data_IF_085965997089
#
_entry.id   IF_085965997089
#
_cell.length_a   1.000
_cell.length_b   1.000
_cell.length_c   1.000
_cell.angle_alpha   90.00
_cell.angle_beta   90.00
_cell.angle_gamma   90.00
#
_symmetry.space_group_name_H-M   'P 1'
#
loop_
_entity.id
_entity.type
_entity.pdbx_description
1 polymer ?
#
# COMPACT_ATOMS: atom_id res chain seq x y z
N UNK A 1 -36.85 18.91 -24.67
CA UNK A 1 -36.98 18.50 -22.92
C UNK A 1 -36.97 19.71 -22.69
N UNK A 2 -37.80 20.42 -21.77
CA UNK A 2 -37.38 21.15 -20.51
C UNK A 2 -36.29 20.56 -19.28
N UNK A 3 -35.22 21.52 -19.26
CA UNK A 3 -33.94 21.52 -18.51
C UNK A 3 -34.09 22.40 -17.39
N UNK A 4 -33.68 22.00 -15.70
CA UNK A 4 -33.64 22.39 -14.93
C UNK A 4 -32.36 22.98 -14.51
N UNK A 5 -31.65 24.20 -14.45
CA UNK A 5 -30.54 24.83 -14.05
C UNK A 5 -29.86 23.98 -12.72
N UNK A 6 -28.68 23.54 -13.05
CA UNK A 6 -27.96 23.51 -11.77
C UNK A 6 -27.19 24.30 -11.50
N UNK A 7 -27.14 24.83 -10.64
CA UNK A 7 -25.98 25.54 -9.66
C UNK A 7 -24.65 24.41 -9.16
N UNK A 8 -23.73 24.93 -9.35
CA UNK A 8 -21.91 24.26 -9.09
C UNK A 8 -22.47 25.51 -7.75
N UNK A 9 -21.82 24.27 -7.10
CA UNK A 9 -21.71 24.28 -5.33
C UNK A 9 -20.34 23.42 -4.93
N UNK A 10 -19.99 24.08 -4.07
CA UNK A 10 -18.42 23.53 -3.51
C UNK A 10 -18.42 22.49 -3.26
N UNK A 11 -17.81 21.55 -3.92
CA UNK A 11 -17.03 20.09 -3.81
C UNK A 11 -17.32 19.68 -2.04
N UNK A 12 -17.54 18.76 -1.54
CA UNK A 12 -17.74 17.96 -0.25
C UNK A 12 -16.50 17.44 -0.05
N UNK A 13 -15.63 17.78 1.25
CA UNK A 13 -14.55 17.40 1.71
C UNK A 13 -14.53 15.98 1.62
N UNK A 14 -13.58 15.42 0.48
CA UNK A 14 -13.12 13.81 0.83
C UNK A 14 -13.05 13.32 2.03
N UNK A 15 -12.64 12.29 2.40
CA UNK A 15 -12.31 11.86 3.97
C UNK A 15 -10.35 11.76 3.81
N UNK A 16 -10.35 12.42 4.95
CA UNK A 16 -8.73 13.02 5.01
C UNK A 16 -7.92 11.62 5.19
N UNK A 17 -7.24 11.83 3.92
CA UNK A 17 -5.43 10.85 3.89
C UNK A 17 -4.73 11.30 4.41
N UNK A 18 -4.05 10.77 6.02
CA UNK A 18 -2.75 11.22 6.06
C UNK A 18 -1.63 10.94 5.17
N UNK A 19 -1.39 11.65 4.35
CA UNK A 19 0.08 12.00 4.04
C UNK A 19 1.40 11.64 4.71
N UNK A 20 2.46 10.48 5.20
CA UNK A 20 3.19 10.75 5.73
C UNK A 20 4.45 9.32 5.52
N UNK A 21 5.47 9.49 6.40
CA UNK A 21 6.63 8.68 6.53
C UNK A 21 6.37 8.00 7.69
N UNK A 22 6.23 6.81 7.50
CA UNK A 22 6.32 5.87 9.19
C UNK A 22 7.57 5.53 9.04
N UNK A 23 8.42 5.62 10.11
CA UNK A 23 9.86 5.35 10.50
C UNK A 23 9.59 4.17 11.41
N UNK A 24 10.38 3.15 10.70
CA UNK A 24 10.27 1.78 11.61
C UNK A 24 12.07 1.86 12.22
N UNK A 25 12.21 1.65 13.62
CA UNK A 25 13.63 1.35 13.87
C UNK A 25 13.78 -0.19 13.76
N UNK A 26 14.91 -0.21 13.22
CA UNK A 26 15.64 -1.65 12.94
C UNK A 26 15.81 -2.86 14.12
N UNK A 27 15.89 -3.67 13.50
CA UNK A 27 15.76 -4.75 14.76
C UNK A 27 16.78 -4.66 15.13
N UNK A 28 16.99 -5.06 16.43
CA UNK A 28 18.18 -6.08 17.12
C UNK A 28 18.87 -6.46 16.90
N UNK A 29 20.34 -5.98 17.17
CA UNK A 29 21.58 -6.64 16.60
C UNK A 29 21.53 -8.30 17.57
N UNK A 30 22.22 -8.62 16.81
CA UNK A 30 22.01 -10.41 17.74
C UNK A 30 23.97 -10.24 18.71
N UNK A 31 23.84 -10.63 20.08
CA UNK A 31 25.22 -10.44 20.31
C UNK A 31 25.90 -11.18 20.46
N UNK A 32 27.25 -11.19 19.87
CA UNK A 32 27.88 -12.64 19.16
C UNK A 32 28.56 -13.57 19.99
N UNK A 33 27.99 -14.42 19.94
CA UNK A 33 28.41 -15.71 20.95
C UNK A 33 29.58 -16.07 20.26
N UNK A 34 30.57 -15.17 21.31
CA UNK A 34 32.18 -15.77 20.96
C UNK A 34 32.23 -17.20 21.64
N UNK A 35 32.65 -18.46 21.51
CA UNK A 35 32.33 -19.04 22.10
C UNK A 35 33.42 -19.43 23.02
N UNK A 36 33.40 -20.15 24.23
CA UNK A 36 34.35 -20.16 25.22
C UNK A 36 35.35 -20.60 24.64
N UNK A 37 36.66 -20.13 25.26
CA UNK A 37 37.45 -20.39 24.73
C UNK A 37 37.65 -21.64 25.28
N UNK A 38 39.15 -22.76 24.39
CA UNK A 38 39.12 -24.40 24.58
C UNK A 38 40.02 -24.39 25.88
N UNK A 39 40.38 -23.16 26.72
CA UNK A 39 40.91 -22.45 28.18
C UNK A 39 39.37 -22.64 29.09
N UNK A 40 38.57 -21.93 28.66
CA UNK A 40 37.33 -21.95 29.84
C UNK A 40 36.89 -23.14 29.60
N UNK A 41 36.68 -24.20 28.63
CA UNK A 41 36.09 -25.73 28.41
C UNK A 41 37.02 -26.67 28.87
N UNK A 42 38.68 -26.47 29.00
CA UNK A 42 39.61 -27.77 29.64
C UNK A 42 39.28 -27.54 31.16
N UNK A 43 39.34 -25.77 31.73
CA UNK A 43 39.89 -25.89 32.90
C UNK A 43 39.59 -26.66 34.03
N UNK A 44 38.04 -26.97 34.07
CA UNK A 44 37.52 -27.98 34.83
C UNK A 44 38.08 -29.08 35.12
N UNK A 45 38.31 -29.46 33.91
CA UNK A 45 38.92 -31.43 33.76
C UNK A 45 40.59 -31.11 34.51
N UNK A 46 41.07 -29.66 33.96
CA UNK A 46 42.64 -29.66 34.59
C UNK A 46 42.68 -29.50 36.02
N UNK A 47 41.44 -28.70 36.53
CA UNK A 47 41.35 -28.52 38.22
C UNK A 47 41.17 -30.22 38.58
N UNK A 48 40.18 -30.86 38.11
CA UNK A 48 39.91 -31.70 38.52
C UNK A 48 41.31 -33.05 38.68
N UNK A 49 41.71 -32.76 37.44
CA UNK A 49 43.04 -33.34 37.10
C UNK A 49 44.26 -33.00 38.34
N UNK A 50 44.16 -31.93 38.54
CA UNK A 50 44.73 -31.13 39.46
C UNK A 50 45.06 -32.04 41.16
N UNK A 51 43.73 -31.76 41.10
CA UNK A 51 43.02 -32.53 42.70
C UNK A 51 43.37 -33.92 42.62
N UNK A 52 42.88 -34.82 41.77
CA UNK A 52 43.18 -36.01 41.48
C UNK A 52 44.83 -36.15 41.76
N UNK A 53 45.98 -35.55 41.07
CA UNK A 53 46.94 -35.64 41.12
C UNK A 53 47.56 -35.35 42.43
N UNK A 54 47.27 -34.52 42.73
CA UNK A 54 47.56 -34.00 44.70
C UNK A 54 47.04 -34.93 45.46
N UNK A 55 45.76 -35.36 45.18
CA UNK A 55 45.80 -36.49 46.33
C UNK A 55 46.30 -38.04 45.90
N UNK A 56 47.11 -38.39 45.22
CA UNK A 56 47.06 -39.76 44.63
C UNK A 56 49.01 -39.49 45.10
N UNK A 57 49.69 -37.87 44.92
CA UNK A 57 50.70 -37.89 45.02
C UNK A 57 51.21 -37.91 46.91
N UNK A 58 49.92 -37.01 47.24
CA UNK A 58 49.95 -37.33 49.07
C UNK A 58 49.90 -38.85 49.85
N UNK A 59 48.99 -39.57 48.95
CA UNK A 59 49.30 -40.48 49.53
C UNK A 59 50.29 -41.60 49.14
N UNK A 60 51.12 -41.29 48.16
CA UNK A 60 51.97 -41.92 47.20
C UNK A 60 53.66 -41.64 48.69
N UNK A 61 53.58 -40.60 48.56
CA UNK A 61 54.57 -39.73 49.54
C UNK A 61 54.74 -40.04 51.10
N UNK A 62 53.73 -40.96 51.47
CA UNK A 62 53.72 -41.26 52.87
C UNK A 62 53.55 -40.41 53.87
N UNK A 63 53.35 -39.04 53.84
CA UNK A 63 53.77 -38.31 55.13
C UNK A 63 52.00 -37.97 56.04
N UNK A 64 52.10 -39.18 57.08
CA UNK A 64 51.29 -39.28 58.15
C UNK A 64 51.30 -38.18 59.19
N UNK A 65 51.25 -37.02 58.87
CA UNK A 65 50.77 -35.49 59.41
C UNK A 65 50.07 -34.97 58.91
N UNK A 66 48.94 -35.08 58.25
CA UNK A 66 48.29 -34.70 57.73
C UNK A 66 47.55 -33.18 58.48
N UNK A 67 48.04 -31.87 58.24
CA UNK A 67 47.48 -30.90 59.04
C UNK A 67 46.33 -30.71 58.20
N UNK A 68 45.30 -30.35 58.73
CA UNK A 68 43.21 -29.92 58.92
C UNK A 68 43.56 -29.11 57.56
N UNK A 69 44.42 -28.38 57.59
CA UNK A 69 44.77 -27.17 56.41
C UNK A 69 45.17 -27.74 54.81
N UNK A 70 45.36 -28.56 55.18
CA UNK A 70 45.84 -29.54 53.94
C UNK A 70 45.09 -29.90 53.19
N UNK A 71 44.16 -30.57 53.62
CA UNK A 71 43.05 -31.68 53.06
C UNK A 71 41.69 -30.29 52.39
N UNK A 72 41.87 -29.13 53.30
CA UNK A 72 40.85 -28.11 53.36
C UNK A 72 40.90 -27.34 52.25
N UNK A 73 41.96 -26.70 51.31
CA UNK A 73 42.78 -26.42 50.09
C UNK A 73 41.81 -27.04 49.02
N UNK A 74 41.92 -28.42 48.54
CA UNK A 74 41.30 -28.74 47.63
C UNK A 74 39.59 -28.72 47.56
N UNK A 75 38.98 -28.54 48.52
CA UNK A 75 37.84 -28.54 48.87
C UNK A 75 37.30 -27.03 48.68
N UNK A 76 38.06 -25.91 49.00
CA UNK A 76 37.69 -24.48 48.64
C UNK A 76 38.09 -24.54 47.73
N UNK A 77 39.25 -25.06 46.71
CA UNK A 77 39.24 -24.81 45.16
C UNK A 77 37.99 -25.43 44.49
N UNK A 78 37.74 -26.63 45.17
CA UNK A 78 36.13 -27.07 44.34
C UNK A 78 34.95 -26.24 44.40
N UNK A 79 34.86 -25.31 45.53
CA UNK A 79 34.02 -24.67 45.86
C UNK A 79 33.94 -23.47 44.63
N UNK A 80 34.61 -22.61 44.82
CA UNK A 80 34.89 -21.99 43.88
C UNK A 80 35.12 -22.02 42.82
N UNK A 81 35.85 -23.46 42.22
CA UNK A 81 35.34 -23.36 40.84
C UNK A 81 33.32 -23.33 40.48
N UNK A 82 32.84 -24.39 41.39
CA UNK A 82 31.33 -24.26 41.41
C UNK A 82 30.73 -22.82 41.22
N UNK A 83 30.92 -22.16 42.47
CA UNK A 83 30.30 -20.81 41.90
C UNK A 83 31.01 -20.21 40.86
N UNK A 84 32.22 -20.31 40.16
CA UNK A 84 32.39 -19.51 38.85
C UNK A 84 31.55 -20.19 37.60
N UNK A 85 31.31 -21.35 38.77
CA UNK A 85 30.77 -21.93 36.88
C UNK A 85 29.10 -22.00 36.88
N UNK A 86 28.53 -21.58 38.73
CA UNK A 86 26.93 -20.99 38.61
C UNK A 86 27.20 -20.06 37.74
N UNK A 87 28.31 -18.62 38.03
CA UNK A 87 28.12 -17.00 37.43
C UNK A 87 28.56 -16.68 36.05
N UNK A 88 28.64 -18.33 35.28
CA UNK A 88 28.70 -18.56 33.80
C UNK A 88 26.94 -18.70 33.47
N UNK A 89 26.10 -17.93 33.69
CA UNK A 89 24.99 -17.65 33.25
C UNK A 89 24.25 -17.77 31.41
N UNK A 90 25.10 -18.90 30.97
CA UNK A 90 24.40 -18.76 29.56
C UNK A 90 22.90 -18.14 29.16
N UNK A 91 21.84 -19.10 30.23
CA UNK A 91 20.84 -19.18 30.38
C UNK A 91 19.98 -17.72 30.28
N UNK A 92 20.53 -16.88 31.05
CA UNK A 92 20.23 -15.22 31.39
C UNK A 92 20.32 -14.53 30.04
N UNK A 93 21.56 -14.93 29.07
CA UNK A 93 21.71 -14.41 28.59
C UNK A 93 20.33 -15.24 27.22
N UNK A 94 20.19 -16.02 26.51
CA UNK A 94 19.21 -15.87 26.44
C UNK A 94 17.52 -15.84 26.26
N UNK A 95 17.32 -15.71 27.62
CA UNK A 95 16.28 -14.76 28.38
C UNK A 95 15.99 -12.96 27.86
N UNK A 96 16.86 -12.33 27.78
CA UNK A 96 17.18 -11.43 27.24
C UNK A 96 16.96 -10.95 25.69
N UNK A 97 17.70 -12.16 25.02
CA UNK A 97 17.50 -11.63 23.72
C UNK A 97 15.73 -12.43 23.56
N UNK A 98 15.34 -13.05 24.11
CA UNK A 98 14.07 -13.18 23.68
C UNK A 98 12.84 -12.16 24.16
N UNK A 99 13.18 -11.86 25.40
CA UNK A 99 12.63 -10.52 25.61
C UNK A 99 12.45 -9.41 24.75
N UNK A 100 13.73 -9.43 24.55
CA UNK A 100 14.15 -7.54 23.10
C UNK A 100 13.32 -8.47 21.72
N UNK A 101 13.49 -9.69 21.65
CA UNK A 101 12.21 -9.98 20.12
C UNK A 101 11.49 -9.52 20.98
N UNK A 102 10.50 -10.13 21.96
CA UNK A 102 9.29 -10.12 22.01
C UNK A 102 9.16 -8.47 22.39
N UNK A 103 9.69 -7.91 22.43
CA UNK A 103 9.39 -6.08 22.59
C UNK A 103 9.10 -5.94 21.14
N UNK A 104 10.40 -6.10 20.48
CA UNK A 104 10.30 -5.68 19.09
C UNK A 104 9.07 -6.02 18.12
N UNK A 105 8.90 -7.27 18.20
CA UNK A 105 7.78 -8.24 17.53
C UNK A 105 6.35 -7.53 18.27
N UNK A 106 6.16 -7.04 19.53
CA UNK A 106 4.62 -6.09 20.34
C UNK A 106 4.99 -4.56 19.37
N UNK A 107 6.12 -3.86 19.35
CA UNK A 107 6.35 -2.70 18.29
C UNK A 107 5.97 -3.19 16.95
N UNK A 108 6.35 -4.31 16.29
CA UNK A 108 6.11 -4.42 15.12
C UNK A 108 4.65 -4.61 14.78
N UNK A 109 3.63 -5.43 16.04
CA UNK A 109 2.36 -5.26 15.49
C UNK A 109 1.45 -3.37 15.85
N UNK A 110 2.40 -3.07 16.55
CA UNK A 110 1.96 -0.88 17.00
C UNK A 110 1.94 -0.52 15.74
N UNK A 111 3.15 -1.19 14.97
CA UNK A 111 3.57 -0.11 13.64
C UNK A 111 2.53 -0.73 12.47
N UNK A 112 2.38 -1.99 12.31
CA UNK A 112 1.12 -3.06 11.27
C UNK A 112 -0.33 -2.38 11.34
N UNK A 113 -0.66 -2.23 12.77
CA UNK A 113 -1.67 -1.28 12.89
C UNK A 113 -2.23 0.15 12.62
N UNK A 114 -1.03 0.87 12.80
CA UNK A 114 -0.86 2.51 12.29
C UNK A 114 -1.04 2.10 10.64
N UNK A 115 0.02 1.39 10.04
CA UNK A 115 -0.20 1.25 8.26
C UNK A 115 -1.58 0.84 7.85
N UNK A 116 -2.55 0.02 8.61
CA UNK A 116 -3.47 -0.01 8.47
C UNK A 116 -4.14 0.57 8.86
N UNK A 117 -4.28 1.64 9.33
CA UNK A 117 -5.26 2.64 9.51
C UNK A 117 -4.92 3.61 8.62
N UNK A 118 -3.57 3.56 7.69
CA UNK A 118 -3.48 4.35 6.79
C UNK A 118 -3.75 4.06 5.38
N UNK A 119 -4.04 2.89 5.52
CA UNK A 119 -4.36 2.10 4.31
C UNK A 119 -6.02 2.16 4.38
N UNK A 120 -6.34 1.89 5.33
CA UNK A 120 -8.14 2.03 5.01
C UNK A 120 -8.53 3.80 5.00
N UNK A 121 -7.93 4.81 5.52
CA UNK A 121 -8.05 5.61 5.32
C UNK A 121 -7.98 6.22 3.86
N UNK A 122 -6.81 5.55 3.23
CA UNK A 122 -6.69 5.83 1.57
C UNK A 122 -7.67 4.77 1.05
N UNK A 123 -8.20 3.92 1.36
CA UNK A 123 -9.11 3.06 0.62
C UNK A 123 -10.74 3.92 0.88
N UNK A 124 -10.71 4.51 1.88
CA UNK A 124 -12.23 5.24 2.27
C UNK A 124 -11.88 6.25 1.39
N UNK A 125 -11.28 7.26 1.13
CA UNK A 125 -11.01 8.32 -0.01
C UNK A 125 -11.44 7.83 -1.09
N UNK A 126 -10.41 6.71 -1.54
CA UNK A 126 -10.57 6.17 -2.93
C UNK A 126 -11.82 5.30 -3.32
N UNK A 127 -12.80 5.14 -2.31
CA UNK A 127 -13.72 4.98 -2.59
C UNK A 127 -15.07 5.54 -2.56
N UNK A 128 -14.80 6.81 -1.68
CA UNK A 128 -15.44 8.35 -1.75
C UNK A 128 -15.67 8.79 -3.14
N UNK A 129 -14.15 8.29 -3.71
CA UNK A 129 -13.72 9.31 -5.62
C UNK A 129 -14.75 8.31 -6.20
N UNK A 130 -14.30 7.19 -6.18
CA UNK A 130 -14.76 6.24 -7.18
C UNK A 130 -15.53 4.93 -6.68
N UNK A 131 -16.81 5.09 -6.33
CA UNK A 131 -18.09 4.12 -6.23
C UNK A 131 -18.02 3.19 -6.90
N UNK A 132 -18.56 2.16 -6.48
CA UNK A 132 -18.94 1.06 -7.82
C UNK A 132 -19.75 1.60 -8.18
N UNK A 133 -20.07 1.19 -9.60
CA UNK A 133 -20.57 1.88 -11.27
C UNK A 133 -22.41 1.97 -10.44
N UNK A 134 -23.01 0.92 -9.58
CA UNK A 134 -24.53 0.67 -9.16
C UNK A 134 -24.41 1.58 -8.32
N UNK A 135 -23.62 2.58 -7.34
CA UNK A 135 -23.77 3.28 -6.19
C UNK A 135 -24.31 4.84 -6.69
N UNK A 136 -23.83 4.83 -8.66
CA UNK A 136 -23.43 6.08 -8.83
C UNK A 136 -25.20 6.49 -9.62
N UNK A 137 -25.81 5.55 -9.10
CA UNK A 137 -27.45 6.03 -9.56
C UNK A 137 -28.36 7.13 -8.38
N UNK A 138 -27.30 6.83 -7.16
CA UNK A 138 -27.94 7.56 -6.28
C UNK A 138 -27.38 9.51 -5.89
N UNK A 139 -26.19 9.73 -6.95
CA UNK A 139 -25.54 10.76 -6.81
C UNK A 139 -26.64 11.93 -8.05
N UNK A 140 -26.72 11.70 -9.16
CA UNK A 140 -27.62 13.01 -9.63
C UNK A 140 -28.80 13.63 -8.52
N UNK A 141 -28.94 14.69 -8.41
CA UNK A 141 -30.08 15.53 -7.55
C UNK A 141 -29.57 15.92 -6.13
N UNK A 142 -27.92 14.97 -6.15
CA UNK A 142 -27.70 15.21 -4.81
C UNK A 142 -26.50 16.71 -4.94
N UNK A 143 -26.27 17.15 -3.64
CA UNK A 143 -24.65 17.93 -3.87
C UNK A 143 -23.65 17.34 -4.77
N UNK A 144 -23.42 15.99 -4.40
CA UNK A 144 -22.47 15.79 -5.18
C UNK A 144 -22.51 15.57 -6.41
N UNK A 145 -23.50 15.72 -7.25
CA UNK A 145 -23.25 15.90 -8.72
C UNK A 145 -22.53 16.99 -8.92
N UNK A 146 -21.48 16.16 -10.45
CA UNK A 146 -20.64 17.33 -10.98
C UNK A 146 -19.84 17.92 -9.57
N UNK A 147 -19.44 17.34 -8.87
CA UNK A 147 -18.08 17.74 -8.28
C UNK A 147 -16.63 17.44 -8.42
N UNK A 148 -16.42 17.48 -9.25
CA UNK A 148 -14.77 17.31 -9.85
C UNK A 148 -14.42 18.46 -10.70
N UNK A 149 -13.79 18.91 -10.24
CA UNK A 149 -12.93 20.32 -10.47
C UNK A 149 -11.51 19.85 -11.07
N UNK A 150 -11.42 21.24 -12.34
CA UNK A 150 -9.91 20.35 -13.25
C UNK A 150 -8.73 20.76 -12.29
N UNK A 151 -8.91 21.29 -11.21
CA UNK A 151 -7.66 21.19 -10.48
C UNK A 151 -7.98 20.34 -9.27
N UNK A 152 -8.47 19.25 -8.84
CA UNK A 152 -8.71 18.18 -8.18
C UNK A 152 -7.67 17.08 -9.31
N UNK A 153 -7.34 16.40 -8.19
CA UNK A 153 -6.35 15.08 -8.72
C UNK A 153 -7.18 14.12 -9.17
N UNK A 154 -8.23 13.38 -8.91
CA UNK A 154 -9.42 12.89 -9.44
C UNK A 154 -10.34 13.02 -10.62
N UNK A 155 -10.49 14.40 -10.87
CA UNK A 155 -10.53 14.96 -12.27
C UNK A 155 -10.16 14.29 -13.37
N UNK A 156 -11.52 13.51 -14.91
CA UNK A 156 -10.93 13.03 -15.53
C UNK A 156 -10.38 11.39 -15.19
N UNK A 157 -10.82 10.88 -13.91
CA UNK A 157 -10.11 9.62 -14.17
C UNK A 157 -11.47 8.59 -13.48
N UNK A 158 -11.42 7.70 -14.47
CA UNK A 158 -12.24 6.72 -14.44
C UNK A 158 -12.15 5.18 -13.80
N UNK A 159 -13.11 5.39 -13.21
CA UNK A 159 -12.58 3.88 -12.41
C UNK A 159 -12.63 2.35 -13.31
N UNK A 160 -11.21 1.88 -13.35
CA UNK A 160 -11.78 0.81 -14.28
C UNK A 160 -12.23 -0.66 -13.44
N UNK A 161 -11.38 -0.93 -12.29
CA UNK A 161 -12.19 -1.86 -11.54
C UNK A 161 -11.41 -1.83 -9.63
N UNK A 162 -11.38 -3.06 -9.38
CA UNK A 162 -10.37 -2.85 -8.30
C UNK A 162 -9.12 -3.53 -8.45
N UNK A 163 -7.39 -2.98 -7.88
CA UNK A 163 -6.47 -3.59 -8.36
C UNK A 163 -5.32 -3.49 -6.93
N UNK A 164 -4.60 -4.02 -6.75
CA UNK A 164 -3.90 -3.83 -5.91
C UNK A 164 -2.67 -2.64 -6.09
N UNK A 165 -2.45 -1.94 -5.22
CA UNK A 165 -1.52 -0.31 -5.71
C UNK A 165 -1.26 0.02 -4.70
N UNK A 166 -0.04 1.26 -4.76
CA UNK A 166 1.22 1.22 -3.33
C UNK A 166 -0.05 1.86 -2.56
N UNK A 167 0.45 2.34 -1.07
CA UNK A 167 0.48 2.55 -0.13
C UNK A 167 0.69 4.25 -0.41
N UNK A 168 -0.17 4.94 0.00
CA UNK A 168 0.41 6.43 -0.36
C UNK A 168 1.59 6.79 1.19
N UNK A 169 1.08 6.07 2.11
CA UNK A 169 2.31 6.53 3.17
C UNK A 169 3.63 5.50 2.93
N UNK A 170 4.44 6.51 3.10
CA UNK A 170 5.84 5.88 2.59
C UNK A 170 6.16 4.81 4.11
N UNK A 171 6.46 4.15 3.82
CA UNK A 171 7.67 3.21 4.90
C UNK A 171 8.82 2.96 4.59
N UNK A 172 9.32 3.59 5.94
CA UNK A 172 10.79 3.64 5.93
C UNK A 172 11.66 3.26 7.02
N UNK A 173 12.70 2.17 6.80
CA UNK A 173 13.60 1.75 8.22
C UNK A 173 14.80 2.66 8.39
N UNK A 174 15.11 2.77 9.68
CA UNK A 174 15.82 3.73 9.77
C UNK A 174 17.55 3.07 9.67
N UNK A 175 18.29 3.65 8.95
CA UNK A 175 19.25 2.81 8.00
C UNK A 175 20.04 2.03 9.26
N UNK A 176 20.88 1.18 9.39
CA UNK A 176 21.60 0.63 10.27
C UNK A 176 23.13 0.12 9.45
N UNK A 177 24.39 0.27 10.11
CA UNK A 177 25.46 -0.40 9.89
C UNK A 177 25.84 -1.29 9.01
N UNK A 178 25.06 -2.63 9.43
CA UNK A 178 25.25 -3.99 8.93
C UNK A 178 24.15 -4.78 9.04
N UNK A 179 23.86 -5.46 8.00
CA UNK A 179 22.59 -6.39 7.87
C UNK A 179 23.14 -7.74 8.64
N UNK A 180 24.25 -7.87 8.49
CA UNK A 180 24.63 -9.49 8.99
C UNK A 180 23.95 -9.77 10.55
N UNK A 181 24.25 -9.16 11.27
CA UNK A 181 24.55 -8.97 12.75
C UNK A 181 22.82 -8.93 13.42
N UNK A 182 22.00 -8.83 12.87
CA UNK A 182 20.45 -8.48 13.07
C UNK A 182 19.39 -10.07 13.91
N UNK A 183 18.95 -9.73 14.82
CA UNK A 183 18.42 -11.31 15.43
C UNK A 183 17.32 -11.55 13.83
N UNK A 184 16.74 -12.63 13.81
CA UNK A 184 16.67 -13.41 12.54
C UNK A 184 15.30 -13.63 12.54
N UNK A 185 14.58 -13.44 13.69
CA UNK A 185 13.19 -13.31 13.68
C UNK A 185 12.19 -12.51 13.46
N UNK A 186 13.33 -11.44 13.89
CA UNK A 186 12.91 -9.55 14.41
C UNK A 186 13.41 -9.57 12.40
N UNK A 187 14.13 -9.53 12.18
CA UNK A 187 14.36 -9.32 10.71
C UNK A 187 13.68 -9.83 9.56
N UNK A 188 13.48 -10.89 10.04
CA UNK A 188 12.79 -12.07 8.92
C UNK A 188 10.49 -11.44 9.08
N UNK A 189 10.87 -11.15 10.15
CA UNK A 189 9.34 -10.35 10.31
C UNK A 189 9.39 -8.81 10.09
N UNK A 190 10.15 -7.98 10.51
CA UNK A 190 10.20 -6.82 9.41
C UNK A 190 10.01 -6.46 8.36
N UNK A 191 10.84 -7.65 7.40
CA UNK A 191 10.97 -8.02 5.67
C UNK A 191 9.44 -8.19 5.63
N UNK A 192 8.82 -9.34 6.16
CA UNK A 192 7.37 -9.94 5.52
C UNK A 192 6.35 -8.38 6.27
N UNK A 193 6.70 -7.56 7.01
CA UNK A 193 5.61 -6.14 7.06
C UNK A 193 5.50 -5.42 5.95
N UNK A 194 7.09 -5.24 5.52
CA UNK A 194 7.64 -4.31 4.61
C UNK A 194 6.67 -4.91 3.37
N UNK A 195 7.10 -6.17 3.12
CA UNK A 195 6.43 -6.82 1.91
C UNK A 195 5.29 -6.92 1.50
N UNK A 196 4.35 -7.58 2.66
CA UNK A 196 3.17 -7.25 2.42
C UNK A 196 2.29 -6.04 2.84
N UNK A 197 2.92 -5.02 3.47
CA UNK A 197 2.10 -3.70 3.93
C UNK A 197 2.20 -2.70 2.96
N UNK A 198 3.64 -2.75 2.13
CA UNK A 198 3.67 -1.47 1.08
C UNK A 198 2.12 -1.27 -0.29
N UNK A 199 1.60 -2.69 -0.36
CA UNK A 199 0.55 -2.66 -1.19
C UNK A 199 -0.97 -2.74 -0.49
N UNK A 200 -1.68 -1.36 -0.83
CA UNK A 200 -3.22 -1.38 -0.57
C UNK A 200 -3.92 -2.40 -1.45
N UNK A 201 -4.27 -3.66 -1.06
CA UNK A 201 -4.95 -4.58 -1.85
C UNK A 201 -6.37 -4.27 -2.32
N UNK A 202 -7.09 -4.89 -3.39
CA UNK A 202 -8.11 -4.74 -3.85
C UNK A 202 -8.80 -3.55 -3.99
N UNK A 203 -8.04 -2.03 -4.11
CA UNK A 203 -8.40 -0.80 -4.15
C UNK A 203 -8.84 -0.23 -5.43
N UNK A 204 -10.29 0.76 -5.39
CA UNK A 204 -10.78 1.54 -6.45
C UNK A 204 -9.58 2.03 -7.38
N UNK A 205 -8.99 1.16 -9.08
CA UNK A 205 -8.25 1.97 -9.57
C UNK A 205 -8.50 2.62 -10.62
N UNK A 206 -8.24 3.75 -11.76
CA UNK A 206 -9.00 4.48 -12.52
C UNK A 206 -7.80 4.63 -13.86
N UNK A 207 -8.55 5.04 -14.83
CA UNK A 207 -7.79 5.12 -16.35
C UNK A 207 -7.63 6.76 -16.32
N UNK A 208 -6.85 8.02 -15.97
CA UNK A 208 -6.51 9.10 -16.28
C UNK A 208 -6.77 9.70 -17.86
N UNK A 209 -8.04 10.02 -17.76
CA UNK A 209 -7.91 10.33 -19.26
C UNK A 209 -7.14 11.43 -19.56
N UNK A 210 -6.87 12.28 -18.73
CA UNK A 210 -5.75 13.37 -19.27
C UNK A 210 -4.03 13.48 -19.92
N UNK A 211 -4.42 11.56 -19.42
CA UNK A 211 -2.42 11.25 -20.14
C UNK A 211 -3.14 9.84 -21.23
N UNK A 212 -4.40 9.95 -21.44
CA UNK A 212 -4.59 8.80 -22.50
C UNK A 212 -5.36 9.38 -23.45
N UNK A 213 -4.84 9.05 -25.12
CA UNK A 213 -6.08 9.85 -26.05
C UNK A 213 -6.49 8.96 -26.88
N UNK A 214 -6.47 7.83 -26.17
CA UNK A 214 -7.26 6.62 -27.68
C UNK A 214 -7.04 5.11 -26.45
N UNK A 215 -8.55 4.76 -26.27
CA UNK A 215 -8.39 3.09 -25.56
C UNK A 215 -9.30 2.29 -26.29
N UNK A 216 -8.55 1.30 -26.73
CA UNK A 216 -8.74 -0.40 -27.74
C UNK A 216 -9.17 -1.42 -26.58
N UNK A 217 -10.63 -1.57 -26.68
CA UNK A 217 -11.35 -2.33 -25.68
C UNK A 217 -11.21 -4.01 -26.70
N UNK A 218 -10.79 -4.62 -26.03
CA UNK A 218 -10.70 -6.08 -26.94
C UNK A 218 -11.43 -7.14 -26.13
N UNK A 219 -12.11 -7.48 -26.36
CA UNK A 219 -12.70 -9.03 -25.50
C UNK A 219 -14.90 -9.32 -26.13
N UNK A 220 -15.54 -10.22 -25.60
CA UNK A 220 -16.64 -10.13 -26.01
C UNK A 220 -17.33 -8.71 -25.71
N UNK A 221 -18.32 -8.35 -26.78
CA UNK A 221 -19.30 -7.19 -27.20
C UNK A 221 -19.99 -6.87 -26.15
N UNK A 222 -20.83 -8.24 -25.14
CA UNK A 222 -21.26 -8.02 -24.10
C UNK A 222 -20.50 -7.06 -22.86
N UNK A 223 -19.25 -7.81 -22.15
CA UNK A 223 -18.36 -7.13 -21.74
C UNK A 223 -17.80 -5.71 -22.02
N UNK A 224 -17.44 -5.75 -23.47
CA UNK A 224 -16.81 -4.47 -23.97
C UNK A 224 -17.61 -3.23 -23.66
N UNK A 225 -19.25 -3.85 -23.84
CA UNK A 225 -20.69 -2.64 -23.71
C UNK A 225 -20.60 -2.33 -22.22
N UNK A 226 -20.19 -3.31 -21.43
CA UNK A 226 -21.01 -3.27 -20.00
C UNK A 226 -19.46 -2.06 -19.40
N UNK A 227 -18.62 -2.75 -19.76
CA UNK A 227 -17.52 -1.57 -19.57
C UNK A 227 -17.38 -0.09 -19.80
N UNK A 228 -17.58 -0.10 -20.69
CA UNK A 228 -17.39 1.28 -21.67
C UNK A 228 -19.24 1.63 -20.76
N UNK A 229 -20.00 1.50 -20.67
CA UNK A 229 -21.37 2.16 -19.99
C UNK A 229 -20.97 2.53 -18.47
N UNK A 230 -19.87 1.27 -17.60
CA UNK A 230 -19.27 2.05 -16.31
C UNK A 230 -19.04 3.15 -16.83
N UNK A 231 -17.79 3.33 -17.74
CA UNK A 231 -16.93 4.44 -18.04
C UNK A 231 -17.96 5.62 -17.92
N UNK A 232 -18.62 5.37 -19.31
CA UNK A 232 -19.51 6.37 -19.30
C UNK A 232 -20.11 7.10 -18.50
N UNK A 233 -21.08 6.60 -17.85
CA UNK A 233 -21.97 6.80 -17.11
C UNK A 233 -20.76 7.51 -15.02
N UNK A 234 -20.07 6.75 -15.17
CA UNK A 234 -19.03 7.57 -14.19
C UNK A 234 -18.91 8.70 -14.57
N UNK A 235 -18.15 9.15 -15.77
CA UNK A 235 -17.49 10.20 -16.62
C UNK A 235 -18.62 11.36 -16.34
N UNK A 236 -19.83 10.98 -17.04
CA UNK A 236 -21.10 11.48 -16.59
C UNK A 236 -21.83 12.21 -15.67
N UNK A 237 -21.98 10.84 -14.72
CA UNK A 237 -22.09 11.42 -13.35
C UNK A 237 -21.42 12.54 -12.37
N UNK A 238 -20.08 12.69 -12.83
CA UNK A 238 -19.29 13.18 -11.82
C UNK A 238 -18.55 14.36 -12.73
N UNK A 239 -18.70 15.07 -13.87
CA UNK A 239 -18.39 16.14 -14.59
C UNK A 239 -19.54 17.10 -15.40
N UNK A 240 -19.35 18.12 -15.12
CA UNK A 240 -20.45 18.76 -15.67
C UNK A 240 -20.75 19.27 -17.16
N UNK A 241 -21.19 19.10 -17.83
CA UNK A 241 -21.15 18.67 -19.11
C UNK A 241 -21.03 20.37 -20.54
N UNK A 242 -20.19 21.33 -19.58
CA UNK A 242 -19.61 22.53 -19.78
C UNK A 242 -17.99 22.09 -19.99
N UNK A 243 -17.57 21.20 -19.21
CA UNK A 243 -16.16 20.37 -18.91
C UNK A 243 -15.99 19.14 -19.79
N UNK A 244 -17.01 18.40 -19.45
CA UNK A 244 -16.97 17.17 -20.59
C UNK A 244 -18.38 16.31 -21.54
N UNK A 245 -17.70 16.85 -22.49
CA UNK A 245 -18.71 16.22 -23.94
C UNK A 245 -18.44 14.41 -24.04
N UNK A 246 -19.70 13.97 -24.12
CA UNK A 246 -19.47 12.67 -24.79
C UNK A 246 -19.78 12.65 -26.69
N UNK A 247 -19.04 11.68 -27.48
CA UNK A 247 -19.82 11.62 -28.58
C UNK A 247 -20.19 10.16 -28.72
N UNK A 248 -20.30 9.31 -29.74
CA UNK A 248 -20.75 8.11 -30.22
C UNK A 248 -21.11 7.75 -31.75
N UNK A 249 -20.48 7.24 -32.23
CA UNK A 249 -20.46 7.06 -33.90
C UNK A 249 -20.81 4.83 -33.80
N UNK A 250 -21.97 4.82 -33.78
CA UNK A 250 -22.66 3.30 -34.38
C UNK A 250 -23.59 2.79 -34.72
N UNK A 251 -23.65 1.96 -35.29
CA UNK A 251 -25.44 1.08 -35.82
C UNK A 251 -26.24 1.02 -34.76
N UNK A 252 -25.95 0.63 -33.74
CA UNK A 252 -26.59 0.48 -32.66
C UNK A 252 -27.10 0.91 -31.66
N UNK A 253 -26.83 2.27 -32.27
CA UNK A 253 -27.66 3.36 -31.32
C UNK A 253 -28.79 3.32 -30.67
N UNK A 254 -29.79 2.83 -31.85
CA UNK A 254 -31.19 2.73 -31.13
C UNK A 254 -31.47 1.43 -30.41
N UNK A 255 -30.45 0.58 -30.17
CA UNK A 255 -30.28 -0.74 -29.62
C UNK A 255 -30.43 -0.26 -27.40
N UNK A 256 -30.78 -1.28 -26.73
CA UNK A 256 -31.13 -1.02 -25.27
C UNK A 256 -29.79 -0.77 -24.75
N UNK A 257 -28.39 -0.89 -25.52
CA UNK A 257 -27.09 -0.53 -24.97
C UNK A 257 -26.56 0.70 -24.54
N UNK A 258 -26.98 1.32 -26.05
CA UNK A 258 -26.81 3.27 -26.40
C UNK A 258 -27.55 3.59 -26.49
N UNK A 259 -29.06 3.57 -26.36
CA UNK A 259 -30.22 4.60 -26.65
C UNK A 259 -29.96 5.47 -25.20
N UNK A 260 -30.02 5.11 -24.19
CA UNK A 260 -29.63 5.62 -22.93
C UNK A 260 -28.88 7.40 -22.95
N UNK A 261 -28.12 6.64 -24.06
CA UNK A 261 -27.10 8.19 -24.18
C UNK A 261 -27.79 9.43 -24.31
N UNK A 262 -28.99 9.47 -25.34
CA UNK A 262 -30.17 10.23 -25.29
C UNK A 262 -30.11 11.33 -24.65
N UNK A 263 -30.30 10.63 -23.17
CA UNK A 263 -30.95 11.40 -22.31
C UNK A 263 -29.46 12.37 -21.67
N UNK A 264 -28.46 12.23 -21.94
CA UNK A 264 -27.41 12.81 -21.27
C UNK A 264 -27.50 14.07 -21.92
N UNK A 265 -27.03 15.27 -20.94
CA UNK A 265 -26.57 16.74 -21.50
C UNK A 265 -25.47 16.88 -22.12
N UNK A 266 -24.55 15.68 -21.66
CA UNK A 266 -22.91 16.04 -22.04
C UNK A 266 -22.87 15.57 -23.65
N UNK A 267 -23.98 15.21 -24.63
CA UNK A 267 -23.47 14.58 -25.97
C UNK A 267 -24.06 15.59 -26.45
N UNK A 268 -24.61 16.94 -25.99
CA UNK A 268 -25.05 18.27 -27.00
C UNK A 268 -24.26 18.77 -27.86
N UNK A 269 -24.17 19.51 -28.68
CA UNK A 269 -24.01 20.22 -29.64
C UNK A 269 -23.92 21.45 -29.38
N UNK A 270 -23.16 22.47 -28.96
CA UNK A 270 -23.97 23.94 -28.26
C UNK A 270 -24.29 24.82 -29.57
N UNK A 271 -25.48 25.65 -29.34
CA UNK A 271 -26.36 26.36 -30.29
C UNK A 271 -27.04 25.75 -31.35
N UNK A 272 -26.74 24.28 -31.28
CA UNK A 272 -27.69 23.17 -32.38
C UNK A 272 -28.46 22.98 -32.00
N UNK A 273 -29.94 22.86 -32.53
CA UNK A 273 -31.24 22.47 -32.34
C UNK A 273 -31.22 21.31 -33.60
N UNK A 274 -31.63 19.97 -33.30
CA UNK A 274 -32.26 19.07 -34.15
C UNK A 274 -33.34 18.66 -33.56
N UNK A 275 -35.23 18.72 -34.46
CA UNK A 275 -35.91 18.40 -34.11
C UNK A 275 -37.18 18.61 -32.98
N UNK A 276 -36.72 17.95 -32.09
CA UNK A 276 -37.43 17.50 -30.64
C UNK A 276 -36.29 18.08 -29.43
N UNK A 277 -35.43 18.82 -29.94
CA UNK A 277 -34.31 19.17 -28.67
C UNK A 277 -32.88 19.65 -29.51
N UNK A 278 -32.43 19.50 -28.24
CA UNK A 278 -30.88 20.30 -28.59
C UNK A 278 -29.95 19.05 -29.79
N UNK A 279 -29.20 19.72 -30.79
CA UNK A 279 -28.71 18.29 -31.43
C UNK A 279 -27.52 17.75 -31.01
N UNK A 280 -27.33 16.78 -31.07
CA UNK A 280 -26.86 15.51 -30.84
C UNK A 280 -25.42 15.31 -31.29
N UNK A 281 -24.24 14.91 -30.58
CA UNK A 281 -22.77 13.89 -31.14
C UNK A 281 -23.25 12.31 -30.83
N UNK A 282 -24.50 12.17 -31.47
CA UNK A 282 -24.72 10.97 -32.08
C UNK A 282 -24.72 10.42 -33.35
N UNK A 283 -23.97 9.46 -33.99
CA UNK A 283 -23.75 9.64 -35.43
C UNK A 283 -24.12 7.75 -35.73
N UNK A 284 -24.53 7.40 -36.96
CA UNK A 284 -24.46 6.29 -37.23
C UNK A 284 -22.99 5.71 -38.04
N UNK A 285 -22.47 6.66 -38.43
CA UNK A 285 -20.88 6.44 -39.02
C UNK A 285 -19.70 7.41 -38.42
N UNK A 286 -18.63 7.23 -38.29
CA UNK A 286 -17.44 7.76 -38.07
C UNK A 286 -17.57 8.97 -38.58
N UNK A 287 -17.55 9.61 -39.92
CA UNK A 287 -17.22 10.28 -41.33
C UNK A 287 -18.32 11.55 -40.61
N UNK A 288 -19.82 10.88 -40.52
CA UNK A 288 -21.03 11.71 -40.07
C UNK A 288 -20.43 12.34 -38.40
N UNK A 289 -20.22 11.49 -37.59
CA UNK A 289 -19.83 12.27 -36.42
C UNK A 289 -18.52 13.41 -35.84
N UNK A 290 -17.37 12.97 -37.19
CA UNK A 290 -16.35 14.08 -37.58
C UNK A 290 -16.74 15.00 -37.76
N UNK A 291 -17.89 14.89 -38.77
CA UNK A 291 -18.05 16.41 -39.88
C UNK A 291 -19.15 17.58 -38.03
N UNK A 292 -19.81 16.21 -37.31
CA UNK A 292 -20.34 17.26 -36.21
C UNK A 292 -19.41 17.58 -35.31
N UNK A 293 -17.95 16.81 -34.99
CA UNK A 293 -17.53 17.47 -34.01
C UNK A 293 -16.14 18.13 -34.42
N UNK A 294 -16.05 18.53 -36.02
CA UNK A 294 -14.95 19.33 -36.41
C UNK A 294 -15.70 20.90 -36.26
N UNK A 295 -16.42 21.18 -35.65
CA UNK A 295 -16.20 22.77 -34.98
C UNK A 295 -15.83 23.06 -33.78
N UNK A 296 -15.78 21.67 -33.31
CA UNK A 296 -15.84 21.79 -31.18
C UNK A 296 -13.93 21.52 -31.34
N UNK A 297 -13.25 20.49 -32.37
CA UNK A 297 -12.20 20.27 -32.32
C UNK A 297 -11.52 21.24 -33.00
N UNK A 298 -11.93 22.38 -33.97
CA UNK A 298 -11.28 23.17 -35.07
C UNK A 298 -10.58 23.85 -33.49
N UNK A 299 -9.11 24.83 -34.11
CA UNK A 299 -8.15 25.46 -33.10
C UNK A 299 -7.69 24.52 -31.42
N UNK A 300 -7.54 23.26 -31.45
CA UNK A 300 -7.34 22.57 -30.39
C UNK A 300 -5.96 22.22 -30.77
N UNK A 301 -4.77 22.04 -30.09
CA UNK A 301 -3.65 22.05 -29.96
C UNK A 301 -3.67 20.24 -30.21
N UNK A 302 -2.70 19.54 -30.35
CA UNK A 302 -2.02 18.07 -30.81
C UNK A 302 -2.07 17.87 -29.23
N UNK A 303 -2.07 16.51 -28.96
CA UNK A 303 -2.46 15.81 -27.32
C UNK A 303 -1.07 15.69 -26.97
N UNK A 304 -0.61 16.46 -26.06
CA UNK A 304 0.51 16.55 -25.22
C UNK A 304 0.71 15.31 -24.00
N UNK A 305 -0.24 14.73 -23.26
CA UNK A 305 -0.03 14.03 -22.41
C UNK A 305 0.38 14.42 -21.24
N UNK A 306 0.29 16.16 -20.87
CA UNK A 306 0.94 16.96 -19.79
C UNK A 306 -0.32 17.29 -18.89
N UNK A 307 -1.61 16.77 -19.01
CA UNK A 307 -2.72 17.00 -17.99
C UNK A 307 -2.99 18.17 -18.19
N UNK A 308 -2.94 19.33 -18.83
CA UNK A 308 -3.18 20.53 -19.23
C UNK A 308 -4.59 20.80 -19.88
N UNK A 309 -5.66 21.37 -18.97
CA UNK A 309 -7.02 21.15 -19.78
C UNK A 309 -7.20 23.09 -20.19
N UNK A 310 -7.25 23.27 -21.52
CA UNK A 310 -7.19 24.40 -22.00
C UNK A 310 -8.79 24.50 -22.47
N UNK A 311 -9.65 23.21 -22.99
CA UNK A 311 -10.73 23.62 -23.52
C UNK A 311 -11.26 21.84 -23.41
N UNK A 312 -13.12 22.49 -23.18
CA UNK A 312 -14.01 20.61 -22.72
C UNK A 312 -13.61 19.82 -23.42
N UNK A 313 -13.36 18.83 -22.33
CA UNK A 313 -12.38 17.35 -22.89
C UNK A 313 -13.60 16.71 -23.44
N UNK A 314 -13.79 15.26 -24.74
CA UNK A 314 -14.73 14.71 -25.62
C UNK A 314 -13.91 13.87 -25.33
N UNK A 315 -15.13 12.92 -24.93
CA UNK A 315 -15.05 11.60 -25.10
C UNK A 315 -15.74 10.70 -26.54
N UNK A 316 -15.20 10.43 -27.30
CA UNK A 316 -15.35 9.73 -28.64
C UNK A 316 -14.91 8.18 -28.86
#
# INVERSE_FOLDING_TARGET
MSRLIFEHRKRVAAPAVRQGTITIEPPPELPRVVPPSLLRRALPYLIVILIVGMIVALVATGLRLISPTTLFFPFVLLLAATALYRGSDNKMRTEEVDAERADYLRYLSVVRDNVRAHADEQRAALEWSHPEPAALVSIPGTRRQWERDPHDPDFLVLRAGLHDQDLDATLRVKDTADEIDLEPVSHTTLRSLLETQRTLHGAPTGIDLKRVSRITLVGDEAEVAGALRAWLAQAAGWHDPSVLGIAFAGTSLESNSWSWLKWLPHIDVPGQVDGVGPARYLATTSSELHSLLAPALAGRVPFAGDGAMTSKHLLI
#
